data_IF_144966420454
#
_entry.id   IF_144966420454
#
_cell.length_a   1.000
_cell.length_b   1.000
_cell.length_c   1.000
_cell.angle_alpha   90.00
_cell.angle_beta   90.00
_cell.angle_gamma   90.00
#
_symmetry.space_group_name_H-M   'P 1'
#
loop_
_entity.id
_entity.type
_entity.pdbx_description
1 polymer ?
#
# COMPACT_ATOMS: atom_id res chain seq x y z
N UNK A 1 -9.54 14.31 -19.12
CA UNK A 1 -10.28 12.74 -18.57
C UNK A 1 -10.43 12.78 -17.14
N UNK A 2 -11.71 12.24 -16.53
CA UNK A 2 -11.89 12.21 -15.23
C UNK A 2 -12.04 11.06 -14.36
N UNK A 3 -11.70 9.70 -14.02
CA UNK A 3 -11.94 8.70 -13.68
C UNK A 3 -12.14 8.57 -12.07
N UNK A 4 -13.50 8.46 -11.40
CA UNK A 4 -13.99 8.44 -10.02
C UNK A 4 -14.72 7.27 -9.97
N UNK A 5 -14.29 6.42 -8.89
CA UNK A 5 -14.31 5.38 -8.35
C UNK A 5 -14.10 4.89 -6.68
N UNK A 6 -14.17 4.44 -5.48
CA UNK A 6 -14.27 3.95 -4.42
C UNK A 6 -13.66 5.39 -3.62
N UNK A 7 -14.94 6.44 -3.95
CA UNK A 7 -14.46 7.92 -3.37
C UNK A 7 -13.06 8.23 -3.32
N UNK A 8 -12.20 8.42 -4.59
CA UNK A 8 -11.42 8.72 -4.81
C UNK A 8 -11.35 9.11 -7.22
N UNK A 9 -10.88 10.29 -6.73
CA UNK A 9 -10.88 11.01 -8.24
C UNK A 9 -9.60 11.09 -8.85
N UNK A 10 -9.48 10.71 -10.07
CA UNK A 10 -7.86 11.04 -10.76
C UNK A 10 -8.80 11.71 -11.78
N UNK A 11 -7.68 12.67 -11.80
CA UNK A 11 -7.47 14.16 -13.07
C UNK A 11 -6.34 13.65 -13.72
N UNK A 12 -6.49 14.51 -14.91
CA UNK A 12 -5.60 14.43 -15.77
C UNK A 12 -4.06 14.70 -15.21
N UNK A 13 -4.28 15.52 -14.49
CA UNK A 13 -2.74 15.45 -13.83
C UNK A 13 -2.35 14.86 -13.00
N UNK A 14 -3.39 13.94 -12.01
CA UNK A 14 -2.80 12.62 -11.50
C UNK A 14 -2.52 11.39 -12.93
N UNK A 15 -3.10 11.35 -13.83
CA UNK A 15 -2.69 10.35 -14.94
C UNK A 15 -1.64 10.51 -15.68
N UNK A 16 -1.16 12.18 -15.59
CA UNK A 16 0.05 12.61 -16.19
C UNK A 16 1.44 11.91 -15.12
N UNK A 17 1.21 11.86 -13.90
CA UNK A 17 2.72 11.27 -13.22
C UNK A 17 2.71 9.74 -13.27
N UNK A 18 1.67 9.32 -14.14
CA UNK A 18 2.17 7.87 -14.90
C UNK A 18 2.94 7.97 -16.36
N UNK A 19 3.42 8.71 -16.29
CA UNK A 19 4.72 9.11 -17.84
C UNK A 19 5.89 9.02 -17.06
N UNK A 20 6.43 8.24 -18.22
CA UNK A 20 8.48 7.74 -17.87
C UNK A 20 9.20 9.09 -16.90
N UNK A 21 9.84 8.82 -16.09
CA UNK A 21 10.33 10.21 -15.37
C UNK A 21 9.74 10.66 -14.13
N UNK A 22 8.40 10.87 -13.94
CA UNK A 22 7.72 11.38 -12.66
C UNK A 22 7.41 10.34 -11.94
N UNK A 23 6.87 10.97 -10.78
CA UNK A 23 7.13 10.40 -9.56
C UNK A 23 5.67 9.73 -9.63
N UNK A 24 5.21 8.88 -8.76
CA UNK A 24 3.71 8.85 -8.48
C UNK A 24 3.34 9.57 -7.64
N UNK A 25 1.94 9.88 -7.37
CA UNK A 25 1.41 10.66 -6.25
C UNK A 25 0.29 9.41 -5.25
N UNK A 26 -0.12 10.05 -4.19
CA UNK A 26 -0.96 9.08 -3.16
C UNK A 26 -2.28 8.74 -3.67
N UNK A 27 -2.94 9.61 -4.82
CA UNK A 27 -4.19 9.66 -5.26
C UNK A 27 -4.15 8.15 -6.33
N UNK A 28 -3.46 8.03 -6.81
CA UNK A 28 -2.77 6.72 -7.99
C UNK A 28 -2.53 5.51 -7.09
N UNK A 29 -1.84 5.61 -6.08
CA UNK A 29 -1.25 4.83 -5.05
C UNK A 29 -2.58 4.24 -4.26
N UNK A 30 -3.64 4.63 -4.09
CA UNK A 30 -4.56 4.53 -3.11
C UNK A 30 -5.73 4.27 -4.16
N UNK A 31 -6.31 4.41 -5.40
CA UNK A 31 -6.85 3.97 -5.90
C UNK A 31 -6.29 2.74 -6.76
N UNK A 32 -4.96 2.45 -7.26
CA UNK A 32 -4.49 1.15 -7.55
C UNK A 32 -4.70 0.07 -6.33
N UNK A 33 -4.77 0.38 -5.21
CA UNK A 33 -4.89 -0.35 -3.95
C UNK A 33 -6.23 -0.83 -4.25
N UNK A 34 -7.09 -0.02 -3.92
CA UNK A 34 -8.60 -0.47 -4.40
C UNK A 34 -8.95 -1.35 -5.64
N UNK A 35 -8.24 -0.98 -6.33
CA UNK A 35 -8.32 -2.17 -8.13
C UNK A 35 -7.80 -3.62 -7.45
N UNK A 36 -6.88 -3.84 -6.29
CA UNK A 36 -6.25 -4.71 -6.05
C UNK A 36 -6.89 -5.33 -5.13
N UNK A 37 -7.70 -4.84 -4.25
CA UNK A 37 -8.77 -5.42 -2.80
C UNK A 37 -9.67 -5.74 -3.62
N UNK A 38 -10.46 -4.95 -4.73
CA UNK A 38 -11.55 -5.25 -5.28
C UNK A 38 -11.33 -6.19 -6.63
N UNK A 39 -10.00 -6.84 -7.21
CA UNK A 39 -10.03 -7.89 -7.70
C UNK A 39 -9.61 -9.51 -6.82
N UNK A 40 -9.15 -8.74 -5.94
CA UNK A 40 -8.75 -9.48 -4.88
C UNK A 40 -10.47 -10.78 -4.04
N UNK A 41 -11.48 -9.19 -3.79
CA UNK A 41 -13.28 -9.89 -3.69
C UNK A 41 -13.54 -10.50 -4.69
N UNK A 42 -13.17 -10.39 -6.04
CA UNK A 42 -13.84 -10.75 -7.16
C UNK A 42 -13.66 -12.56 -7.18
N UNK A 43 -12.06 -12.45 -7.39
CA UNK A 43 -11.99 -13.56 -7.54
C UNK A 43 -11.59 -14.85 -6.50
N UNK A 44 -11.95 -16.15 -6.29
CA UNK A 44 -11.92 -16.98 -5.51
C UNK A 44 -10.86 -17.56 -5.53
N UNK A 45 -9.96 -17.68 -5.42
CA UNK A 45 -8.77 -18.19 -5.47
C UNK A 45 -7.60 -17.03 -4.61
N UNK A 46 -8.45 -16.25 -4.62
CA UNK A 46 -7.08 -15.00 -3.70
C UNK A 46 -7.99 -14.31 -2.50
N UNK A 47 -6.78 -14.24 -1.95
CA UNK A 47 -7.14 -13.31 -0.38
C UNK A 47 -8.04 -12.75 -0.32
N UNK A 48 -9.32 -12.86 0.37
CA UNK A 48 -10.42 -12.21 0.76
C UNK A 48 -10.37 -10.95 1.75
N UNK A 49 -9.27 -10.99 2.19
CA UNK A 49 -8.47 -9.98 3.29
C UNK A 49 -7.35 -9.18 2.50
N UNK A 50 -7.87 -7.84 2.21
CA UNK A 50 -6.02 -7.09 2.07
C UNK A 50 -6.39 -5.90 2.69
N UNK A 51 -5.37 -5.97 3.63
CA UNK A 51 -4.63 -4.66 4.82
C UNK A 51 -5.43 -3.83 3.74
N UNK A 52 -6.17 -2.25 3.89
CA UNK A 52 -6.66 -1.46 3.73
C UNK A 52 -6.54 0.07 4.90
N UNK A 53 -6.00 0.94 4.12
CA UNK A 53 -5.60 2.20 4.85
C UNK A 53 -7.37 2.97 5.21
N UNK A 54 -7.03 3.61 6.29
CA UNK A 54 -8.52 4.31 6.40
C UNK A 54 -7.98 5.72 6.97
N UNK A 55 -7.13 6.39 6.22
CA UNK A 55 -6.63 7.58 5.92
C UNK A 55 -6.03 8.17 4.61
N UNK A 56 -5.33 9.21 4.42
CA UNK A 56 -4.82 10.27 3.31
C UNK A 56 -3.42 9.49 2.67
N UNK A 57 -2.65 9.60 3.95
CA UNK A 57 -1.32 9.53 4.07
C UNK A 57 -0.49 8.18 4.88
N UNK A 58 -1.03 7.23 4.95
CA UNK A 58 -0.32 6.00 4.76
C UNK A 58 -0.37 5.51 4.06
N UNK A 59 -0.31 5.94 2.72
CA UNK A 59 -0.35 4.79 1.55
C UNK A 59 1.01 4.00 1.41
N UNK A 60 1.88 4.68 1.33
CA UNK A 60 3.69 4.69 1.47
C UNK A 60 3.91 3.74 2.70
N UNK A 61 3.28 3.83 3.61
CA UNK A 61 3.50 2.47 4.77
C UNK A 61 2.66 1.65 4.43
N UNK A 62 1.72 0.92 3.72
CA UNK A 62 0.54 -0.10 3.46
C UNK A 62 1.78 -0.74 2.18
N UNK A 63 2.08 0.45 1.29
CA UNK A 63 3.25 -0.61 0.28
C UNK A 63 4.17 -1.14 0.32
N UNK A 64 5.05 -0.15 1.53
CA UNK A 64 5.90 -1.01 2.54
C UNK A 64 5.99 -2.09 2.96
N UNK A 65 5.20 -2.25 3.65
CA UNK A 65 4.69 -3.66 4.06
C UNK A 65 4.36 -4.40 2.99
N UNK A 66 3.40 -4.46 2.01
CA UNK A 66 3.15 -5.04 0.83
C UNK A 66 4.39 -6.37 0.36
N UNK A 67 5.24 -4.91 0.06
CA UNK A 67 6.52 -5.03 -0.59
C UNK A 67 7.35 -6.22 0.52
N UNK A 68 7.83 -5.91 1.64
CA UNK A 68 7.96 -7.15 2.83
C UNK A 68 7.42 -8.15 2.78
N UNK A 69 5.99 -8.23 2.57
CA UNK A 69 5.56 -9.60 2.42
C UNK A 69 5.64 -10.05 1.96
N UNK A 70 5.71 -9.58 0.50
CA UNK A 70 5.91 -10.56 -0.97
C UNK A 70 7.16 -11.10 -0.89
N UNK A 71 8.36 -10.38 -0.36
CA UNK A 71 10.01 -10.87 0.00
C UNK A 71 9.55 -11.69 0.73
N UNK A 72 8.95 -11.90 1.59
CA UNK A 72 9.05 -12.90 2.57
C UNK A 72 8.09 -14.44 2.03
N UNK A 73 7.78 -14.21 0.64
CA UNK A 73 6.52 -15.17 0.37
C UNK A 73 5.48 -15.19 1.26
N UNK A 74 5.38 -14.23 2.06
CA UNK A 74 3.85 -14.11 3.27
C UNK A 74 2.77 -13.27 2.30
N UNK A 75 1.73 -13.51 3.28
CA UNK A 75 0.78 -13.19 3.05
C UNK A 75 0.50 -11.74 3.80
N UNK A 76 0.26 -10.50 3.12
CA UNK A 76 -0.27 -9.20 4.11
C UNK A 76 -1.02 -9.60 5.28
N UNK A 77 0.00 -9.07 6.52
CA UNK A 77 -1.28 -9.66 7.39
C UNK A 77 -0.71 -8.26 8.78
N UNK A 78 -1.45 -7.20 8.00
CA UNK A 78 -0.92 -5.86 9.16
C UNK A 78 -2.65 -5.05 8.36
N UNK A 79 -2.73 -4.31 9.90
CA UNK A 79 -3.57 -3.29 9.86
C UNK A 79 -3.20 -1.72 9.93
N UNK A 80 -3.84 -1.47 9.93
CA UNK A 80 -3.91 0.40 10.61
C UNK A 80 -3.96 1.11 12.09
N UNK A 81 -4.00 -0.22 12.71
CA UNK A 81 -3.83 -0.06 14.37
C UNK A 81 -2.32 0.30 14.92
N UNK A 82 -1.34 -0.65 13.95
CA UNK A 82 -0.35 -0.54 14.18
C UNK A 82 1.21 0.13 13.48
N UNK A 83 0.18 0.88 12.28
CA UNK A 83 1.04 2.41 11.66
C UNK A 83 1.99 2.99 12.18
N UNK A 84 1.40 3.71 13.21
CA UNK A 84 2.24 4.56 14.30
C UNK A 84 3.50 3.63 14.80
N UNK A 85 3.93 2.45 15.10
CA UNK A 85 4.52 1.89 15.71
C UNK A 85 5.56 1.23 14.10
N UNK A 86 4.88 1.13 13.16
CA UNK A 86 5.31 0.33 12.27
C UNK A 86 6.28 1.50 11.30
N UNK A 87 5.31 2.99 11.41
CA UNK A 87 6.30 4.28 10.93
C UNK A 87 7.66 4.03 12.00
N UNK A 88 8.02 4.17 12.91
CA UNK A 88 9.23 3.84 14.33
C UNK A 88 9.92 2.90 13.86
N UNK A 89 9.15 1.57 13.28
CA UNK A 89 10.06 0.36 13.02
C UNK A 89 10.64 0.60 11.76
N UNK A 90 10.28 1.19 10.65
CA UNK A 90 10.98 1.65 9.40
C UNK A 90 11.52 2.75 9.13
N UNK A 91 11.85 3.62 10.17
CA UNK A 91 12.60 4.45 10.56
C UNK A 91 14.05 3.95 11.29
N UNK A 92 13.82 3.26 12.24
CA UNK A 92 15.05 2.72 13.02
C UNK A 92 15.44 1.17 12.16
N UNK A 93 14.79 0.94 10.78
CA UNK A 93 15.34 -0.46 10.12
C UNK A 93 16.28 0.75 9.18
N UNK A 94 15.98 1.49 8.14
CA UNK A 94 16.67 2.76 7.47
C UNK A 94 17.56 3.16 7.99
N UNK A 95 18.04 3.26 9.56
CA UNK A 95 18.82 4.39 10.45
C UNK A 95 20.06 3.12 10.49
N UNK A 96 19.41 1.89 10.75
CA UNK A 96 20.41 0.29 11.22
C UNK A 96 21.40 0.22 9.92
N UNK A 97 20.51 0.01 8.35
CA UNK A 97 21.02 -0.67 7.50
C UNK A 97 20.03 -1.40 7.60
N UNK A 98 19.55 -2.25 8.12
CA UNK A 98 19.34 -3.38 8.62
C UNK A 98 17.34 -4.04 8.57
N UNK A 99 16.72 -4.83 8.16
CA UNK A 99 15.07 -5.31 8.64
C UNK A 99 15.08 -6.04 9.81
N UNK A 100 14.39 -5.28 10.50
CA UNK A 100 13.95 -6.34 11.67
C UNK A 100 13.45 -7.76 11.38
N UNK A 101 14.06 -8.87 12.03
CA UNK A 101 13.29 -9.78 11.94
C UNK A 101 11.90 -10.25 12.60
N UNK A 102 10.71 -10.57 11.46
CA UNK A 102 9.85 -10.33 11.91
C UNK A 102 9.71 -11.09 12.93
N UNK A 103 9.39 -11.16 14.53
CA UNK A 103 8.74 -12.10 14.91
C UNK A 103 7.53 -12.45 14.89
N UNK A 104 7.20 -13.98 14.40
CA UNK A 104 6.27 -14.30 14.54
C UNK A 104 5.53 -14.36 15.94
N UNK A 105 4.44 -13.72 16.05
CA UNK A 105 3.48 -14.01 17.06
C UNK A 105 2.52 -15.27 17.33
#
# INVERSE_FOLDING_TARGET
>A
MVVSRFSIELTDDDMCRLEPGKLINDNIIDYYLQLVSHRSKQNLSLPKTIPQQSNCYDCGIFVCLFAESVSHDARPDFNQQRVKEIRRRISKEILDGVMSVIKEN
#
